data_IF_946453640394
#
_entry.id   IF_946453640394
#
_cell.length_a   1.000
_cell.length_b   1.000
_cell.length_c   1.000
_cell.angle_alpha   90.00
_cell.angle_beta   90.00
_cell.angle_gamma   90.00
#
_symmetry.space_group_name_H-M   'P 1'
#
loop_
_entity.id
_entity.type
_entity.pdbx_description
1 polymer ?
#
# COMPACT_ATOMS: atom_id res chain seq x y z
N UNK A 1 -28.06 4.26 4.52
CA UNK A 1 -27.88 2.79 4.82
C UNK A 1 -26.88 3.64 5.84
N UNK A 2 -27.02 3.44 7.52
CA UNK A 2 -26.02 3.56 8.47
C UNK A 2 -25.41 2.41 8.63
N UNK A 3 -23.90 2.66 8.39
CA UNK A 3 -22.52 2.06 8.89
C UNK A 3 -22.53 2.65 10.00
N UNK A 4 -21.49 1.04 11.17
CA UNK A 4 -21.31 1.65 12.45
C UNK A 4 -19.74 1.89 12.48
N UNK A 5 -18.95 1.75 11.15
CA UNK A 5 -17.27 1.61 10.73
C UNK A 5 -17.62 2.44 9.69
N UNK A 6 -17.02 3.38 9.07
CA UNK A 6 -16.77 3.89 7.59
C UNK A 6 -15.07 3.37 7.54
N UNK A 7 -14.14 3.14 6.52
CA UNK A 7 -12.88 3.17 6.46
C UNK A 7 -12.75 4.00 5.30
N UNK A 8 -12.07 4.88 5.40
CA UNK A 8 -11.78 5.81 4.12
C UNK A 8 -10.34 5.80 3.58
N UNK A 9 -10.23 5.25 2.28
CA UNK A 9 -8.97 4.52 1.47
C UNK A 9 -8.75 3.25 1.36
N UNK A 10 -9.07 2.90 -0.49
CA UNK A 10 -8.62 0.91 -0.04
C UNK A 10 -7.41 1.01 -0.35
N UNK A 11 -6.09 1.44 0.28
CA UNK A 11 -4.81 1.08 0.49
C UNK A 11 -4.74 0.19 1.42
N UNK A 12 -3.71 -0.45 1.63
CA UNK A 12 -3.15 -2.14 2.35
C UNK A 12 -3.82 -1.37 3.90
N UNK A 13 -3.67 -0.24 4.42
CA UNK A 13 -4.26 -0.24 5.75
C UNK A 13 -5.73 0.07 5.96
N UNK A 14 -6.31 0.27 4.60
CA UNK A 14 -7.81 0.38 5.01
C UNK A 14 -8.24 -1.08 4.47
N UNK A 15 -7.66 -1.90 3.74
CA UNK A 15 -8.24 -3.42 3.87
C UNK A 15 -7.90 -3.90 4.93
N UNK A 16 -6.94 -3.82 5.82
CA UNK A 16 -6.79 -4.62 6.81
C UNK A 16 -7.71 -4.23 7.69
N UNK A 17 -8.07 -2.62 8.25
CA UNK A 17 -8.90 -1.91 8.56
C UNK A 17 -10.54 -2.11 8.43
N UNK A 18 -10.69 -2.35 7.43
CA UNK A 18 -12.06 -2.70 6.95
C UNK A 18 -12.31 -4.24 7.25
N UNK A 19 -11.09 -5.32 7.27
CA UNK A 19 -11.45 -6.63 7.54
C UNK A 19 -11.16 -6.51 9.22
N UNK A 20 -10.79 -6.33 9.69
CA UNK A 20 -10.66 -6.30 10.97
C UNK A 20 -11.93 -5.37 11.75
N UNK A 21 -12.79 -5.04 11.24
CA UNK A 21 -13.93 -4.13 11.74
C UNK A 21 -15.30 -5.71 11.06
N UNK A 22 -15.25 -5.85 9.65
CA UNK A 22 -16.44 -6.74 9.64
C UNK A 22 -15.83 -8.45 9.87
N UNK A 23 -14.97 -8.86 10.59
CA UNK A 23 -14.54 -9.90 10.98
C UNK A 23 -15.06 -9.74 12.23
N UNK A 24 -14.94 -8.82 12.87
CA UNK A 24 -15.84 -8.50 14.41
C UNK A 24 -17.00 -8.24 14.34
N UNK A 25 -18.36 -8.67 13.13
CA UNK A 25 -19.03 -8.41 13.55
C UNK A 25 -20.03 -6.87 13.12
N UNK A 26 -19.00 -5.98 12.94
CA UNK A 26 -19.76 -4.66 12.30
C UNK A 26 -19.82 -4.62 11.13
N UNK A 27 -20.79 -3.74 10.78
CA UNK A 27 -21.33 -3.23 9.96
C UNK A 27 -20.87 -2.18 9.10
N UNK A 28 -19.30 -2.64 8.30
CA UNK A 28 -18.64 -1.64 7.55
C UNK A 28 -18.45 -1.43 6.31
N UNK A 29 -18.27 -0.06 6.02
CA UNK A 29 -17.94 0.70 4.49
C UNK A 29 -16.91 0.88 4.76
N UNK A 30 -15.77 -0.03 3.24
CA UNK A 30 -14.93 0.39 2.87
C UNK A 30 -15.27 1.99 1.43
N UNK A 31 -15.05 3.12 1.87
CA UNK A 31 -14.73 4.23 0.24
C UNK A 31 -13.24 4.20 -0.17
N UNK A 32 -13.77 4.32 -1.56
CA UNK A 32 -12.37 4.01 -2.19
C UNK A 32 -12.36 5.03 -3.24
N UNK A 33 -11.68 5.87 -4.27
CA UNK A 33 -11.72 6.85 -5.19
C UNK A 33 -11.88 5.86 -6.27
N UNK A 34 -11.14 4.52 -6.67
CA UNK A 34 -11.18 3.60 -7.61
C UNK A 34 -11.05 2.52 -6.70
N UNK A 35 -12.19 1.50 -6.85
CA UNK A 35 -12.05 0.16 -6.89
C UNK A 35 -11.46 -0.81 -7.62
N UNK A 36 -10.71 -0.67 -8.66
CA UNK A 36 -9.46 -1.71 -9.58
C UNK A 36 -8.41 -1.11 -9.03
N UNK A 37 -8.47 -0.08 -8.28
CA UNK A 37 -6.88 0.75 -7.27
C UNK A 37 -6.86 -0.29 -5.88
N UNK A 38 -7.69 -0.80 -5.06
CA UNK A 38 -7.66 -1.18 -4.08
C UNK A 38 -6.89 -2.24 -3.86
N UNK A 39 -5.39 -1.88 -2.74
CA UNK A 39 -4.35 -2.64 -2.30
C UNK A 39 -3.25 -2.46 -3.31
N UNK A 40 -3.41 -1.88 -4.40
CA UNK A 40 -1.82 -1.88 -5.30
C UNK A 40 -0.93 -1.21 -4.87
N UNK A 41 0.53 -1.43 -5.24
CA UNK A 41 1.44 -1.05 -5.09
C UNK A 41 2.07 -0.20 -6.07
N UNK A 42 1.84 1.11 -6.05
CA UNK A 42 2.43 2.22 -7.02
C UNK A 42 4.40 2.28 -7.03
N UNK A 43 4.26 1.53 -5.52
CA UNK A 43 6.16 2.02 -5.51
C UNK A 43 6.81 0.88 -5.99
N UNK A 44 7.16 0.50 -5.16
CA UNK A 44 7.69 -1.32 -5.18
C UNK A 44 6.32 -2.42 -4.57
N UNK A 45 6.46 -3.22 -5.50
CA UNK A 45 5.00 -4.38 -5.56
C UNK A 45 5.92 -5.16 -4.64
N UNK A 46 6.44 -4.88 -3.21
CA UNK A 46 7.03 -6.13 -2.45
C UNK A 46 6.64 -5.57 -0.97
N UNK A 47 6.43 -6.76 -0.28
CA UNK A 47 5.77 -6.76 0.95
C UNK A 47 7.02 -7.48 2.03
N UNK A 48 6.94 -6.86 2.96
CA UNK A 48 8.37 -7.12 4.20
C UNK A 48 9.44 -5.94 3.92
N UNK A 49 10.44 -6.97 4.73
CA UNK A 49 12.02 -6.15 5.20
C UNK A 49 11.46 -5.79 6.14
N UNK A 50 12.64 -4.93 6.83
CA UNK A 50 13.22 -4.99 8.04
C UNK A 50 12.48 -4.55 9.25
N UNK A 51 11.61 -4.02 8.92
CA UNK A 51 10.12 -3.66 9.79
C UNK A 51 8.83 -3.60 9.39
N UNK A 52 8.94 -3.98 8.01
CA UNK A 52 7.36 -4.18 7.06
C UNK A 52 7.12 -5.56 7.23
N UNK A 53 8.39 -6.88 7.23
CA UNK A 53 8.13 -7.63 7.68
C UNK A 53 8.01 -8.37 9.45
N UNK A 54 8.22 -7.91 10.09
CA UNK A 54 7.71 -8.02 11.49
C UNK A 54 6.39 -7.92 11.31
N UNK A 55 5.84 -6.53 11.23
CA UNK A 55 4.50 -5.87 11.25
C UNK A 55 3.33 -6.76 10.63
N UNK A 56 3.84 -7.57 9.08
CA UNK A 56 2.76 -8.17 8.60
C UNK A 56 2.40 -9.69 9.07
N UNK A 57 3.45 -10.20 9.44
CA UNK A 57 3.58 -11.22 10.52
C UNK A 57 2.69 -10.93 11.63
N UNK A 58 2.80 -9.56 13.00
CA UNK A 58 2.12 -9.65 13.88
C UNK A 58 0.43 -9.36 13.39
N UNK A 59 0.05 -8.57 12.33
CA UNK A 59 -0.80 -8.44 11.41
C UNK A 59 -2.03 -9.46 11.26
N UNK A 60 -0.94 -11.08 10.54
CA UNK A 60 -1.18 -12.34 10.16
C UNK A 60 -2.01 -12.60 11.72
N UNK A 61 -0.83 -12.86 12.56
CA UNK A 61 -1.23 -13.21 13.85
C UNK A 61 -2.49 -13.19 14.56
N UNK A 62 -3.16 -11.95 14.31
CA UNK A 62 -4.09 -10.84 14.78
C UNK A 62 -5.81 -11.55 14.05
N UNK A 63 -5.52 -12.09 12.70
CA UNK A 63 -6.00 -12.76 11.38
C UNK A 63 -6.14 -11.54 10.31
N UNK A 64 -5.31 -10.74 10.24
CA UNK A 64 -5.58 -9.96 9.08
C UNK A 64 -4.68 -10.78 7.80
N UNK A 65 -4.97 -9.93 6.64
CA UNK A 65 -5.14 -10.88 4.96
C UNK A 65 -4.06 -10.56 4.02
N UNK A 66 -2.89 -9.42 5.19
CA UNK A 66 -2.13 -9.05 3.79
C UNK A 66 -1.01 -9.92 3.92
N UNK A 67 -0.69 -10.80 5.09
CA UNK A 67 0.30 -12.02 4.50
C UNK A 67 -0.36 -13.19 3.89
N UNK A 68 -1.14 -13.94 3.79
CA UNK A 68 -1.69 -14.34 3.05
C UNK A 68 -2.01 -14.47 1.56
N UNK A 69 -2.38 -13.04 1.59
CA UNK A 69 -2.55 -12.71 -0.36
C UNK A 69 -1.12 -12.65 -0.80
N UNK A 70 -0.30 -11.53 -0.09
CA UNK A 70 1.55 -11.82 -0.03
C UNK A 70 1.78 -13.51 -0.57
N UNK A 71 1.72 -14.60 0.27
CA UNK A 71 1.94 -15.69 0.18
C UNK A 71 1.33 -16.26 -1.66
N UNK A 72 0.25 -15.66 -1.61
CA UNK A 72 -0.50 -16.12 -2.66
C UNK A 72 -0.70 -15.75 -3.93
N UNK A 73 0.12 -14.51 -4.01
CA UNK A 73 0.54 -14.03 -5.23
C UNK A 73 2.28 -13.74 -5.15
N UNK A 74 2.94 -13.59 -4.56
CA UNK A 74 4.32 -13.50 -4.70
C UNK A 74 4.82 -14.23 -5.71
N UNK A 75 5.92 -13.45 -6.48
CA UNK A 75 7.19 -14.44 -7.45
C UNK A 75 8.52 -14.53 -7.39
N UNK A 76 8.98 -13.80 -5.89
CA UNK A 76 10.08 -14.57 -5.34
C UNK A 76 9.59 -14.04 -4.08
N UNK A 77 10.46 -14.64 -3.09
CA UNK A 77 10.42 -14.88 -1.65
C UNK A 77 11.97 -15.01 -1.12
N UNK A 78 12.18 -14.19 -0.32
CA UNK A 78 13.54 -14.13 0.42
C UNK A 78 14.10 -13.63 1.80
N UNK A 79 14.39 -14.51 2.42
CA UNK A 79 15.24 -13.26 3.82
C UNK A 79 16.00 -12.70 3.59
N UNK A 80 16.15 -11.87 4.15
CA UNK A 80 16.85 -10.71 4.22
C UNK A 80 17.54 -10.77 5.62
N UNK A 81 18.75 -10.05 5.38
CA UNK A 81 19.60 -10.05 6.35
C UNK A 81 20.34 -11.11 7.49
N UNK A 82 20.11 -12.45 6.73
CA UNK A 82 20.55 -13.67 7.05
C UNK A 82 22.65 -13.66 7.73
N UNK A 83 23.03 -13.19 7.35
CA UNK A 83 24.39 -12.58 8.12
C UNK A 83 24.33 -12.15 9.11
N UNK A 84 22.96 -11.18 9.64
CA UNK A 84 23.24 -10.34 10.84
C UNK A 84 22.48 -9.88 11.85
N UNK A 85 22.26 -12.08 12.31
CA UNK A 85 21.95 -12.69 13.38
C UNK A 85 20.08 -12.58 13.44
N UNK A 86 19.59 -13.33 13.94
CA UNK A 86 18.07 -13.56 14.33
C UNK A 86 17.32 -12.50 14.15
N UNK A 87 17.42 -10.86 14.81
CA UNK A 87 16.63 -10.09 15.60
C UNK A 87 16.48 -9.20 14.34
N UNK A 88 17.03 -9.22 13.20
CA UNK A 88 17.24 -8.26 12.08
C UNK A 88 16.79 -8.94 10.79
N UNK A 89 16.58 -10.57 11.16
CA UNK A 89 16.17 -11.64 10.16
C UNK A 89 14.80 -11.17 9.29
N UNK A 90 14.33 -10.76 8.30
CA UNK A 90 13.17 -10.37 8.29
C UNK A 90 12.58 -11.08 7.05
N UNK A 91 11.54 -11.36 6.12
CA UNK A 91 10.89 -11.99 5.09
C UNK A 91 10.73 -10.56 4.32
N UNK A 92 10.97 -10.58 2.79
CA UNK A 92 10.49 -10.26 1.94
C UNK A 92 9.99 -11.29 0.60
N UNK A 93 8.79 -10.83 0.25
CA UNK A 93 8.35 -11.50 -1.03
C UNK A 93 8.30 -10.13 -2.01
N UNK A 94 8.32 -10.42 -3.34
CA UNK A 94 8.34 -10.06 -4.49
C UNK A 94 6.69 -10.08 -5.01
N UNK A 95 5.96 -9.04 -4.66
CA UNK A 95 4.53 -9.00 -5.50
C UNK A 95 4.25 -9.16 -6.96
N UNK A 96 3.34 -10.65 -7.45
CA UNK A 96 2.82 -10.07 -9.00
C UNK A 96 2.13 -8.28 -8.64
N UNK A 97 1.86 -7.49 -9.15
CA UNK A 97 1.33 -6.21 -9.31
C UNK A 97 0.32 -6.18 -9.61
N UNK A 98 0.03 -6.80 -10.47
CA UNK A 98 -1.61 -7.54 -11.22
C UNK A 98 -2.31 -8.24 -9.96
N UNK A 99 -1.75 -9.67 -9.78
CA UNK A 99 -2.40 -10.73 -9.10
C UNK A 99 -2.76 -10.26 -7.73
N UNK A 100 -2.04 -9.50 -6.41
CA UNK A 100 -1.67 -8.97 -5.70
C UNK A 100 -3.31 -8.18 -5.21
N UNK A 101 -3.10 -7.19 -6.01
CA UNK A 101 -4.69 -6.17 -5.91
C UNK A 101 -6.09 -7.02 -6.05
N UNK A 102 -5.73 -7.89 -7.34
CA UNK A 102 -6.81 -8.75 -7.21
C UNK A 102 -7.35 -9.65 -6.07
N UNK A 103 -6.13 -10.69 -5.79
CA UNK A 103 -6.83 -11.09 -4.89
C UNK A 103 -6.74 -10.59 -3.49
N UNK A 104 -6.45 -9.42 -2.58
CA UNK A 104 -7.19 -8.63 -2.04
C UNK A 104 -8.26 -8.66 -2.12
N UNK A 105 -8.96 -7.83 -3.36
CA UNK A 105 -9.94 -7.21 -3.99
C UNK A 105 -11.29 -8.54 -3.40
N UNK A 106 -10.83 -10.13 -3.93
CA UNK A 106 -11.48 -11.02 -3.44
C UNK A 106 -11.74 -11.90 -1.86
N UNK A 107 -10.85 -11.28 -1.41
CA UNK A 107 -11.27 -11.29 0.30
C UNK A 107 -12.00 -10.06 0.74
N UNK A 108 -12.10 -9.34 0.20
CA UNK A 108 -12.75 -8.23 0.83
C UNK A 108 -14.07 -8.28 0.17
N UNK A 109 -14.28 -8.82 -0.80
CA UNK A 109 -15.75 -9.32 -1.27
C UNK A 109 -16.52 -10.28 -0.71
N UNK A 110 -15.51 -11.21 -0.03
CA UNK A 110 -15.92 -12.73 0.69
C UNK A 110 -16.93 -12.34 1.99
N UNK A 111 -16.07 -10.95 2.38
CA UNK A 111 -16.60 -10.73 3.97
C UNK A 111 -18.39 -10.11 4.06
N UNK A 112 -18.88 -10.66 4.10
CA UNK A 112 -20.20 -10.52 4.87
C UNK A 112 -20.90 -9.40 5.37
N UNK A 113 -20.14 -8.53 6.24
CA UNK A 113 -20.60 -7.27 6.99
C UNK A 113 -19.43 -6.25 6.14
N UNK A 114 -18.89 -6.51 5.33
CA UNK A 114 -18.39 -5.28 4.64
C UNK A 114 -19.28 -5.07 3.17
N UNK A 115 -19.20 -3.42 2.75
CA UNK A 115 -19.42 -3.34 1.84
C UNK A 115 -18.34 -2.15 0.89
N UNK A 116 -18.20 -2.13 -0.37
CA UNK A 116 -16.97 -1.67 -0.90
C UNK A 116 -18.04 -0.44 -2.02
N UNK A 117 -17.38 0.76 -1.36
CA UNK A 117 -18.10 2.26 -2.90
C UNK A 117 -17.17 2.77 -2.99
N UNK A 118 -17.37 2.98 -4.41
CA UNK A 118 -16.19 4.13 -4.94
C UNK A 118 -17.12 5.44 -4.85
N UNK A 119 -15.75 6.36 -4.61
CA UNK A 119 -16.03 7.94 -4.12
C UNK A 119 -14.70 8.32 -3.69
N UNK A 120 -14.63 9.87 -3.79
CA UNK A 120 -14.23 10.49 -2.71
C UNK A 120 -14.35 10.94 -1.70
N UNK A 121 -13.92 11.21 -0.77
CA UNK A 121 -14.42 11.20 0.76
C UNK A 121 -13.37 13.26 0.48
N UNK A 122 -14.28 14.07 0.85
CA UNK A 122 -14.19 15.38 1.20
C UNK A 122 -14.06 16.04 2.02
N UNK A 123 -15.19 15.50 3.03
CA UNK A 123 -15.48 16.15 4.33
C UNK A 123 -15.52 14.94 5.27
N UNK A 124 -15.56 15.03 6.80
CA UNK A 124 -16.29 15.15 7.85
C UNK A 124 -17.56 15.58 8.61
N UNK A 125 -18.75 14.94 8.35
CA UNK A 125 -19.56 15.56 9.12
C UNK A 125 -19.42 14.92 10.69
N UNK A 126 -19.23 16.77 11.54
CA UNK A 126 -18.62 16.81 12.51
C UNK A 126 -19.89 17.55 13.11
N UNK A 127 -20.56 17.16 14.34
CA UNK A 127 -21.37 17.74 15.28
C UNK A 127 -21.09 17.69 16.58
N UNK A 128 -20.90 18.68 17.29
CA UNK A 128 -20.47 19.33 18.95
C UNK A 128 -19.49 18.23 19.00
N UNK A 129 -18.11 18.19 18.45
CA UNK A 129 -16.74 17.37 18.47
C UNK A 129 -17.11 16.05 18.47
N UNK A 130 -17.83 16.01 17.67
CA UNK A 130 -18.15 14.42 17.57
C UNK A 130 -17.91 13.96 16.19
N UNK A 131 -17.43 12.83 15.26
CA UNK A 131 -17.77 12.48 14.09
C UNK A 131 -18.95 11.81 13.69
N UNK A 132 -19.49 11.76 13.04
CA UNK A 132 -20.96 11.19 12.24
C UNK A 132 -20.77 10.66 11.00
N UNK A 133 -19.77 10.71 10.22
CA UNK A 133 -19.82 10.09 9.15
C UNK A 133 -18.85 11.25 8.06
N UNK A 134 -18.74 10.79 7.29
CA UNK A 134 -18.27 11.65 5.83
C UNK A 134 -19.18 12.27 4.25
N UNK A 135 -18.64 12.91 4.13
CA UNK A 135 -19.25 13.65 2.53
C UNK A 135 -17.95 13.48 1.48
N UNK A 136 -18.93 12.35 0.39
CA UNK A 136 -18.38 12.71 -0.58
C UNK A 136 -18.62 13.74 -1.41
N UNK A 137 -17.42 13.40 -2.66
CA UNK A 137 -17.52 14.76 -3.31
C UNK A 137 -18.47 15.03 -4.36
N UNK A 138 -19.14 13.87 -4.46
CA UNK A 138 -20.89 14.38 -4.80
C UNK A 138 -21.82 14.88 -4.50
N UNK A 139 -21.47 15.19 -2.89
CA UNK A 139 -21.98 15.41 -2.17
C UNK A 139 -23.22 14.40 -1.16
N UNK A 140 -22.63 13.14 -1.39
CA UNK A 140 -23.54 12.41 -0.80
C UNK A 140 -22.82 12.53 0.71
N UNK A 141 -24.05 12.53 1.67
CA UNK A 141 -23.78 12.12 3.14
C UNK A 141 -23.71 10.73 3.43
N UNK A 142 -22.45 9.81 4.16
CA UNK A 142 -23.02 8.66 4.81
C UNK A 142 -22.44 8.57 6.68
N UNK A 143 -23.76 7.85 7.06
CA UNK A 143 -23.67 8.48 8.11
C UNK A 143 -23.07 7.04 8.84
N UNK A 144 -21.93 7.33 10.20
CA UNK A 144 -21.37 6.25 11.19
C UNK A 144 -21.24 6.96 12.24
N UNK A 145 -20.77 5.91 13.00
CA UNK A 145 -20.40 6.53 14.51
C UNK A 145 -18.66 6.97 14.47
N UNK A 146 -18.20 6.07 13.77
CA UNK A 146 -16.75 5.34 13.51
C UNK A 146 -16.01 5.92 11.97
N UNK A 147 -14.92 6.66 12.15
CA UNK A 147 -14.53 6.81 10.44
C UNK A 147 -13.31 6.05 10.58
N UNK A 148 -12.79 5.73 10.45
CA UNK A 148 -10.85 5.79 10.10
C UNK A 148 -10.51 6.26 8.68
N UNK A 149 -9.43 7.30 9.02
CA UNK A 149 -8.54 8.00 7.97
C UNK A 149 -7.62 7.01 7.39
N UNK A 150 -7.24 6.08 6.39
CA UNK A 150 -6.40 5.31 5.96
C UNK A 150 -6.14 5.98 4.11
N UNK A 151 -6.16 6.70 4.25
CA UNK A 151 -6.13 8.15 3.02
C UNK A 151 -4.41 8.15 1.86
N UNK A 152 -3.30 7.59 2.55
CA UNK A 152 -2.16 7.22 2.32
C UNK A 152 -1.67 8.55 1.34
N UNK A 153 -1.11 8.40 0.07
CA UNK A 153 -0.51 9.26 -0.72
C UNK A 153 -1.56 10.52 -1.80
N UNK A 154 -2.92 9.96 -1.30
CA UNK A 154 -3.52 11.53 -2.33
C UNK A 154 -4.06 12.50 -1.23
N UNK A 155 -3.85 12.81 -0.46
CA UNK A 155 -4.48 14.21 0.70
C UNK A 155 -3.71 15.14 -0.39
N UNK A 156 -4.15 15.73 -1.49
CA UNK A 156 -3.70 17.22 -2.37
C UNK A 156 -2.04 16.72 -2.74
N UNK A 157 -2.48 15.60 -3.37
CA UNK A 157 -0.93 15.09 -3.90
C UNK A 157 -0.67 15.18 -5.07
N UNK A 158 0.64 15.51 -5.31
CA UNK A 158 1.41 16.00 -6.30
C UNK A 158 2.54 14.84 -7.45
N UNK A 159 2.59 14.20 -8.29
CA UNK A 159 3.51 13.78 -8.76
C UNK A 159 4.61 14.50 -9.42
N UNK A 160 5.96 14.15 -9.37
CA UNK A 160 7.10 15.06 -9.52
C UNK A 160 7.93 14.03 -10.28
N UNK A 161 7.92 14.86 -11.61
CA UNK A 161 9.19 13.76 -12.43
C UNK A 161 9.80 14.92 -13.38
N UNK A 162 10.88 14.78 -13.23
CA UNK A 162 12.03 16.01 -13.60
C UNK A 162 11.58 17.02 -12.75
N UNK A 163 11.17 18.57 -13.74
CA UNK A 163 10.83 19.57 -13.03
C UNK A 163 9.43 19.62 -13.55
N UNK A 164 8.73 18.66 -14.07
CA UNK A 164 7.02 18.69 -14.13
C UNK A 164 6.38 18.07 -12.86
N UNK A 165 5.75 19.02 -12.21
CA UNK A 165 4.43 18.72 -11.48
C UNK A 165 3.17 18.93 -12.01
N UNK A 166 2.64 17.86 -11.63
CA UNK A 166 1.13 17.49 -11.96
C UNK A 166 0.54 17.05 -10.63
N UNK A 167 -0.40 17.82 -10.49
CA UNK A 167 -1.86 17.25 -9.19
C UNK A 167 -2.20 16.28 -9.69
N UNK A 168 -1.81 15.33 -9.18
CA UNK A 168 -2.59 13.88 -9.23
C UNK A 168 -2.06 12.75 -8.09
N UNK A 169 -2.87 11.86 -7.66
CA UNK A 169 -2.25 10.40 -7.20
C UNK A 169 -1.57 9.87 -7.97
N UNK A 170 -0.65 8.88 -7.63
CA UNK A 170 -0.22 7.28 -8.10
C UNK A 170 -0.86 7.17 -9.50
N UNK A 171 -0.38 7.22 -10.67
CA UNK A 171 -1.19 6.51 -11.62
C UNK A 171 -1.58 7.50 -12.40
N UNK A 172 -1.94 8.42 -12.21
CA UNK A 172 -2.70 9.62 -12.52
C UNK A 172 -3.94 9.42 -12.38
N UNK A 173 -4.15 8.88 -10.99
CA UNK A 173 -5.43 9.21 -10.30
C UNK A 173 -5.88 10.31 -9.77
N UNK A 174 -7.07 10.61 -9.58
CA UNK A 174 -7.52 11.67 -8.70
C UNK A 174 -7.29 12.02 -7.56
N UNK A 175 -6.90 13.03 -6.71
CA UNK A 175 -6.52 13.03 -5.53
C UNK A 175 -7.71 13.69 -4.58
N UNK A 176 -7.69 13.75 -3.31
CA UNK A 176 -9.31 13.99 -2.39
C UNK A 176 -8.20 15.91 -2.47
N UNK A 177 -9.03 16.58 -2.95
CA UNK A 177 -8.49 18.16 -2.59
C UNK A 177 -9.03 18.57 -1.55
N UNK A 178 -9.90 18.56 -0.71
CA UNK A 178 -10.84 19.09 0.24
C UNK A 178 -10.19 18.63 1.95
N UNK A 179 -10.31 17.35 1.74
CA UNK A 179 -10.07 16.80 2.93
C UNK A 179 -8.75 17.09 3.93
N UNK A 180 -8.02 17.23 3.29
CA UNK A 180 -6.32 17.54 4.45
C UNK A 180 -7.02 18.92 4.74
N UNK A 181 -7.80 19.96 4.21
CA UNK A 181 -8.06 21.45 4.48
C UNK A 181 -8.81 21.54 5.78
N UNK A 182 -9.83 20.39 5.38
CA UNK A 182 -10.78 20.34 6.62
C UNK A 182 -10.61 19.26 7.68
N UNK A 183 -9.79 18.97 7.39
CA UNK A 183 -8.71 18.02 8.75
C UNK A 183 -8.19 18.90 9.64
N UNK A 184 -7.51 20.32 8.67
CA UNK A 184 -6.86 21.08 9.52
C UNK A 184 -7.79 21.92 10.57
N UNK A 185 -8.57 22.47 9.88
CA UNK A 185 -10.15 23.24 10.40
C UNK A 185 -11.10 22.32 12.10
N UNK A 186 -10.78 21.23 11.80
CA UNK A 186 -10.79 20.15 12.95
C UNK A 186 -9.68 19.87 13.89
N UNK A 187 -8.76 21.27 13.75
CA UNK A 187 -7.63 21.01 14.33
C UNK A 187 -6.10 19.86 14.70
N UNK A 188 -6.25 19.37 13.42
CA UNK A 188 -4.72 18.06 12.76
C UNK A 188 -3.79 18.95 12.54
N UNK A 189 -2.76 18.93 12.39
CA UNK A 189 -1.60 18.98 12.31
C UNK A 189 -1.47 18.26 10.91
N UNK A 190 -1.23 18.94 9.74
CA UNK A 190 -0.97 18.03 8.46
C UNK A 190 0.38 18.84 8.22
N UNK A 191 0.91 17.55 7.62
CA UNK A 191 2.52 18.05 7.52
C UNK A 191 2.29 17.41 6.14
N UNK A 192 3.16 17.95 5.16
CA UNK A 192 3.91 17.55 3.31
C UNK A 192 4.62 16.49 3.62
N UNK A 193 4.89 15.26 3.01
CA UNK A 193 6.19 13.96 3.02
C UNK A 193 6.06 13.99 1.93
N UNK A 194 7.06 13.37 1.36
CA UNK A 194 7.52 12.81 0.32
C UNK A 194 7.92 11.70 -0.07
N UNK A 195 7.78 10.53 -0.93
CA UNK A 195 7.83 9.15 -0.95
C UNK A 195 9.09 9.36 -2.41
N UNK A 196 9.57 8.48 -2.71
CA UNK A 196 10.43 8.28 -3.66
C UNK A 196 9.59 6.72 -4.29
N UNK A 197 9.72 6.51 -5.75
CA UNK A 197 9.38 5.53 -6.58
C UNK A 197 10.31 5.25 -7.32
N UNK A 198 10.69 3.96 -7.85
CA UNK A 198 11.70 3.39 -8.52
C UNK A 198 11.55 3.88 -9.85
N UNK A 199 12.48 3.99 -10.98
CA UNK A 199 12.22 4.19 -12.53
C UNK A 199 11.46 2.81 -13.09
N UNK A 200 10.65 2.56 -13.95
CA UNK A 200 10.11 1.64 -14.49
C UNK A 200 11.24 1.71 -16.31
N UNK A 201 11.62 0.41 -15.88
CA UNK A 201 12.57 0.11 -17.02
C UNK A 201 12.31 -0.53 -18.43
N UNK A 202 12.01 -0.64 -19.36
CA UNK A 202 11.64 -1.68 -20.08
C UNK A 202 12.84 -2.85 -20.06
N UNK A 203 11.99 -3.96 -20.05
CA UNK A 203 13.02 -5.18 -19.79
C UNK A 203 14.18 -5.39 -21.31
N UNK A 204 13.66 -4.92 -22.10
CA UNK A 204 14.18 -5.60 -23.41
C UNK A 204 15.38 -4.40 -23.79
N UNK A 205 15.50 -3.17 -22.97
CA UNK A 205 16.48 -2.47 -22.75
C UNK A 205 17.98 -2.91 -21.41
N UNK A 206 17.55 -4.07 -20.76
CA UNK A 206 18.25 -4.21 -19.80
C UNK A 206 19.24 -5.09 -20.51
N UNK A 207 20.68 -4.81 -20.26
CA UNK A 207 22.08 -5.87 -20.31
C UNK A 207 22.32 -6.71 -18.93
N UNK A 208 21.38 -7.78 -18.94
CA UNK A 208 21.53 -8.76 -17.81
C UNK A 208 23.01 -9.12 -17.34
N UNK A 209 23.96 -9.62 -18.51
CA UNK A 209 25.68 -9.48 -18.15
C UNK A 209 25.84 -8.97 -17.40
N UNK A 210 25.84 -7.43 -17.09
CA UNK A 210 26.04 -6.41 -16.61
C UNK A 210 25.88 -6.36 -14.99
N UNK A 211 24.62 -7.46 -14.97
CA UNK A 211 24.03 -7.83 -13.97
C UNK A 211 24.82 -8.92 -12.59
N UNK A 212 23.79 -8.82 -11.31
CA UNK A 212 24.33 -10.16 -10.77
C UNK A 212 22.86 -10.57 -10.40
N UNK A 213 22.70 -12.04 -10.39
CA UNK A 213 21.63 -12.68 -10.59
C UNK A 213 21.29 -12.80 -8.88
N UNK A 214 19.74 -12.33 -8.67
CA UNK A 214 19.43 -12.78 -6.97
C UNK A 214 18.38 -13.51 -7.14
N UNK A 215 18.98 -15.05 -6.94
CA UNK A 215 17.43 -16.03 -7.08
C UNK A 215 16.75 -15.75 -5.72
N UNK A 216 15.72 -16.00 -5.39
CA UNK A 216 14.68 -16.13 -4.08
C UNK A 216 15.13 -17.27 -3.41
N UNK A 217 14.88 -17.88 -2.16
CA UNK A 217 15.40 -18.70 -1.64
C UNK A 217 14.72 -19.87 -1.68
N UNK A 218 15.48 -20.98 -1.50
CA UNK A 218 14.95 -22.25 -1.71
C UNK A 218 14.28 -23.30 -0.62
N UNK A 219 14.24 -21.98 0.34
CA UNK A 219 13.52 -22.91 1.95
C UNK A 219 12.26 -22.02 1.17
N UNK A 220 10.81 -23.22 1.73
CA UNK A 220 9.99 -22.59 1.36
C UNK A 220 9.07 -21.34 3.03
N UNK A 221 9.50 -20.18 2.88
CA UNK A 221 9.33 -19.61 3.95
C UNK A 221 7.49 -19.18 3.75
N UNK A 222 6.45 -18.20 4.65
CA UNK A 222 5.73 -17.82 4.73
C UNK A 222 5.36 -16.61 5.65
N UNK A 223 4.68 -15.38 5.14
CA UNK A 223 3.98 -14.96 5.78
C UNK A 223 3.12 -15.48 7.03
N UNK A 224 2.39 -16.18 6.42
CA UNK A 224 1.29 -16.46 7.14
C UNK A 224 1.35 -17.51 8.19
N UNK A 225 0.77 -17.53 9.18
CA UNK A 225 1.00 -18.58 10.27
C UNK A 225 0.04 -19.81 9.87
N UNK A 226 -0.71 -19.98 9.17
CA UNK A 226 -1.88 -20.58 9.44
C UNK A 226 -2.18 -21.26 8.11
N UNK A 227 -1.15 -20.83 6.98
CA UNK A 227 -1.01 -21.51 5.26
C UNK A 227 -0.34 -22.14 5.28
N UNK A 228 -0.34 -23.33 4.80
CA UNK A 228 1.12 -24.04 3.74
C UNK A 228 1.77 -22.94 3.10
N UNK A 229 3.19 -23.14 2.42
CA UNK A 229 3.76 -22.60 0.98
C UNK A 229 2.78 -22.50 -0.07
N UNK A 230 2.23 -22.04 -0.73
CA UNK A 230 1.38 -22.53 -2.05
C UNK A 230 1.99 -22.04 -3.30
N UNK A 231 3.28 -21.84 -2.97
CA UNK A 231 4.57 -21.11 -4.06
C UNK A 231 5.32 -22.28 -4.62
N UNK A 232 5.40 -22.18 -5.98
CA UNK A 232 7.01 -23.36 -6.04
C UNK A 232 7.76 -22.92 -5.96
N UNK A 233 9.06 -23.20 -4.96
CA UNK A 233 10.20 -22.33 -4.35
C UNK A 233 11.28 -22.53 -6.06
N UNK A 234 11.09 -23.61 -6.71
CA UNK A 234 11.71 -23.78 -7.59
C UNK A 234 11.46 -23.09 -9.05
N UNK A 235 10.67 -22.31 -9.22
CA UNK A 235 9.69 -21.56 -10.22
C UNK A 235 9.93 -20.13 -9.44
N UNK A 236 11.04 -19.40 -9.30
CA UNK A 236 11.00 -17.72 -8.64
C UNK A 236 11.35 -17.00 -9.94
N UNK A 237 10.60 -15.74 -9.86
CA UNK A 237 11.78 -14.58 -10.75
C UNK A 237 12.34 -14.38 -10.29
N UNK A 238 14.17 -14.62 -10.30
CA UNK A 238 15.03 -13.80 -10.11
C UNK A 238 14.75 -12.09 -10.31
N UNK A 239 15.65 -11.49 -9.32
CA UNK A 239 15.81 -10.07 -9.01
C UNK A 239 17.35 -10.05 -9.76
N UNK A 240 17.73 -8.93 -10.04
CA UNK A 240 19.13 -8.51 -10.44
C UNK A 240 19.57 -7.68 -9.95
N UNK A 241 20.71 -7.52 -9.38
CA UNK A 241 21.25 -6.07 -8.44
C UNK A 241 22.18 -5.75 -9.37
N UNK A 242 22.61 -4.02 -9.82
CA UNK A 242 23.19 -3.03 -10.23
C UNK A 242 24.03 -2.56 -8.81
N UNK A 243 25.04 -2.12 -9.01
CA UNK A 243 26.06 -0.99 -8.39
C UNK A 243 26.21 -0.06 -9.16
N UNK A 244 25.93 0.93 -7.92
CA UNK A 244 26.55 2.37 -8.34
C UNK A 244 27.30 2.94 -8.15
N UNK A 245 27.98 3.58 -9.38
CA UNK A 245 29.70 4.12 -9.59
C UNK A 245 29.74 5.27 -9.14
N UNK A 246 30.51 6.09 -8.89
CA UNK A 246 30.95 7.76 -8.56
C UNK A 246 29.88 8.33 -9.80
N UNK A 247 30.33 8.13 -11.32
CA UNK A 247 29.61 8.51 -12.12
C UNK A 247 28.03 8.04 -12.33
N UNK A 248 27.42 7.48 -11.28
CA UNK A 248 25.81 7.62 -11.71
C UNK A 248 25.67 8.38 -10.66
N UNK A 249 26.66 8.44 -9.30
CA UNK A 249 25.87 9.19 -8.17
C UNK A 249 26.45 11.11 -8.80
N UNK A 250 27.04 11.28 -9.68
CA UNK A 250 27.39 12.66 -10.37
C UNK A 250 26.07 12.67 -11.12
N UNK A 251 25.86 12.26 -11.53
CA UNK A 251 23.87 12.09 -12.51
C UNK A 251 23.29 12.00 -11.68
N UNK A 252 23.16 11.62 -10.82
CA UNK A 252 21.90 11.46 -9.63
C UNK A 252 21.95 12.83 -9.04
N UNK A 253 23.16 13.07 -7.93
CA UNK A 253 23.18 14.71 -7.75
C UNK A 253 22.55 16.01 -8.38
N UNK A 254 23.31 15.98 -9.63
CA UNK A 254 22.61 17.25 -10.23
C UNK A 254 20.88 16.93 -10.47
N UNK A 255 20.53 16.13 -10.45
CA UNK A 255 18.33 16.34 -10.32
C UNK A 255 18.36 16.32 -8.83
N UNK A 256 19.11 15.88 -7.75
CA UNK A 256 18.80 15.84 -6.73
C UNK A 256 18.97 17.78 -6.14
N UNK A 257 19.85 18.50 -6.58
CA UNK A 257 19.56 19.92 -6.50
C UNK A 257 19.10 21.01 -6.72
N UNK A 258 17.90 20.22 -7.26
CA UNK A 258 16.33 20.89 -7.64
C UNK A 258 15.37 21.20 -6.91
N UNK A 259 15.55 20.56 -5.75
CA UNK A 259 14.39 20.32 -4.75
C UNK A 259 15.01 20.10 -3.40
N UNK A 260 15.41 21.51 -2.90
CA UNK A 260 15.12 22.30 -1.31
C UNK A 260 13.36 22.74 -1.53
N UNK A 261 12.64 21.68 -1.37
CA UNK A 261 11.24 22.16 -0.48
C UNK A 261 11.25 22.89 0.76
#
# INVERSE_FOLDING_TARGET
MNYEVIVVGGGHAGCEAALASSRKGHKTLLVTGNINNIATMPCNPSIGGSAKGIIVREIDALGGSMGEVADATLIQMKMLNYAKGPAVKSLRAQADKITYPREMLKVLRSEKNLSIKEGMVEDLIVKDNTVHGVVLDTGENIISNIVILTTGTYLKSDILVGDTRTRSGPHNERPSMHLSDNLKKYGFNILRLKTGTPPRIDRSTIDFTKTQREDGDKEAYTFSHTNPPVYDVNNQEPCHLIYTTAVSYTHLRAHETVLDL
#
